data_IF_959677591495
#
_entry.id   IF_959677591495
#
_cell.length_a   1.000
_cell.length_b   1.000
_cell.length_c   1.000
_cell.angle_alpha   90.00
_cell.angle_beta   90.00
_cell.angle_gamma   90.00
#
_symmetry.space_group_name_H-M   'P 1'
#
loop_
_entity.id
_entity.type
_entity.pdbx_description
1 polymer ?
#
# COMPACT_ATOMS: atom_id res chain seq x y z
N UNK A 1 12.32 -48.47 -19.07
CA UNK A 1 12.00 -47.14 -19.59
C UNK A 1 10.84 -46.76 -18.83
N UNK A 2 11.03 -46.52 -17.28
CA UNK A 2 10.18 -45.73 -16.52
C UNK A 2 9.19 -44.48 -16.96
N UNK A 3 7.89 -43.97 -16.89
CA UNK A 3 7.21 -43.95 -17.17
C UNK A 3 7.03 -42.74 -16.04
N UNK A 4 7.68 -41.82 -15.92
CA UNK A 4 7.73 -40.92 -14.42
C UNK A 4 6.22 -40.31 -14.92
N UNK A 5 4.99 -40.56 -14.70
CA UNK A 5 3.94 -39.90 -14.34
C UNK A 5 3.87 -39.10 -13.36
N UNK A 6 4.09 -37.79 -13.67
CA UNK A 6 3.27 -36.14 -12.57
C UNK A 6 2.08 -36.38 -12.00
N UNK A 7 2.59 -36.49 -10.41
CA UNK A 7 1.34 -36.69 -9.55
C UNK A 7 0.31 -35.94 -9.85
N UNK A 8 -1.30 -36.15 -9.93
CA UNK A 8 -2.11 -35.80 -10.90
C UNK A 8 -2.38 -34.22 -9.68
N UNK A 9 -2.32 -33.00 -10.28
CA UNK A 9 -2.95 -32.14 -9.74
C UNK A 9 -3.83 -31.69 -8.87
N UNK A 10 -3.67 -31.92 -7.38
CA UNK A 10 -5.35 -31.92 -6.65
C UNK A 10 -5.94 -30.53 -7.45
N UNK A 11 -7.38 -30.89 -7.79
CA UNK A 11 -8.10 -29.72 -7.56
C UNK A 11 -8.46 -28.69 -6.58
N UNK A 12 -7.78 -27.43 -6.34
CA UNK A 12 -7.96 -26.58 -5.40
C UNK A 12 -9.23 -26.03 -5.52
N UNK A 13 -9.68 -25.91 -4.05
CA UNK A 13 -11.22 -24.92 -3.47
C UNK A 13 -11.34 -24.00 -4.26
N UNK A 14 -12.62 -23.92 -4.61
CA UNK A 14 -13.25 -22.66 -5.57
C UNK A 14 -12.01 -21.81 -4.31
N UNK A 15 -12.62 -20.94 -3.24
CA UNK A 15 -12.03 -20.23 -2.63
C UNK A 15 -10.56 -20.00 -2.74
N UNK A 16 -9.97 -21.21 -2.56
CA UNK A 16 -8.37 -21.13 -2.43
C UNK A 16 -7.66 -20.88 -4.26
N UNK A 17 -8.65 -20.80 -5.00
CA UNK A 17 -8.12 -20.62 -6.29
C UNK A 17 -8.46 -19.72 -6.66
N UNK A 18 -9.32 -18.86 -6.31
CA UNK A 18 -9.83 -17.32 -5.82
C UNK A 18 -9.06 -16.50 -5.45
N UNK A 19 -8.26 -16.68 -4.19
CA UNK A 19 -7.68 -16.40 -3.38
C UNK A 19 -6.16 -16.03 -4.30
N UNK A 20 -5.72 -17.74 -4.97
CA UNK A 20 -4.79 -17.37 -5.68
C UNK A 20 -4.41 -16.48 -6.86
N UNK A 21 -5.35 -16.44 -7.20
CA UNK A 21 -5.93 -15.41 -9.14
C UNK A 21 -5.75 -13.88 -8.36
N UNK A 22 -6.25 -13.81 -7.33
CA UNK A 22 -5.77 -12.52 -6.41
C UNK A 22 -4.67 -11.85 -6.43
N UNK A 23 -4.08 -12.75 -5.50
CA UNK A 23 -2.58 -12.55 -5.32
C UNK A 23 -1.64 -12.48 -5.94
N UNK A 24 -1.92 -13.36 -7.17
CA UNK A 24 -1.30 -13.04 -8.26
C UNK A 24 -1.49 -11.90 -8.95
N UNK A 25 -2.36 -11.45 -9.10
CA UNK A 25 -3.00 -10.15 -9.50
C UNK A 25 -2.73 -8.46 -8.80
N UNK A 26 -2.55 -9.46 -7.66
CA UNK A 26 -1.75 -8.23 -6.64
C UNK A 26 -0.12 -8.04 -7.46
N UNK A 27 0.24 -9.65 -7.01
CA UNK A 27 1.46 -9.10 -7.23
C UNK A 27 2.17 -8.43 -8.91
N UNK A 28 1.11 -8.80 -9.84
CA UNK A 28 1.21 -8.08 -11.18
C UNK A 28 0.93 -5.96 -10.83
N UNK A 29 0.19 -5.85 -10.16
CA UNK A 29 -0.08 -4.87 -9.58
C UNK A 29 1.18 -4.28 -8.75
N UNK A 30 1.63 -4.43 -8.25
CA UNK A 30 3.11 -3.57 -7.48
C UNK A 30 4.38 -3.86 -8.33
N UNK A 31 4.58 -5.20 -8.94
CA UNK A 31 5.61 -5.01 -9.73
C UNK A 31 5.51 -4.20 -11.15
N UNK A 32 4.50 -4.27 -12.03
CA UNK A 32 4.25 -3.83 -13.00
C UNK A 32 3.26 -2.73 -13.22
N UNK A 33 1.85 -2.61 -12.72
CA UNK A 33 1.10 -1.48 -11.94
C UNK A 33 -0.48 -2.30 -12.77
N UNK A 34 -1.41 -1.42 -12.24
CA UNK A 34 -2.87 -1.89 -12.43
C UNK A 34 -3.02 -2.30 -13.70
N UNK A 35 -2.87 -1.14 -14.71
CA UNK A 35 -2.79 -1.35 -16.13
C UNK A 35 -2.63 -2.36 -16.94
N UNK A 36 -1.27 -3.74 -16.36
CA UNK A 36 -1.09 -4.77 -16.51
C UNK A 36 -1.78 -5.75 -16.30
N UNK A 37 -2.72 -5.61 -14.94
CA UNK A 37 -3.40 -6.89 -14.91
C UNK A 37 -4.85 -7.14 -16.10
N UNK A 38 -4.66 -8.22 -16.32
CA UNK A 38 -5.22 -8.75 -17.63
C UNK A 38 -5.94 -10.30 -16.95
N UNK A 39 -7.05 -10.50 -17.61
CA UNK A 39 -7.17 -12.13 -17.53
C UNK A 39 -6.06 -12.97 -17.95
N UNK A 40 -5.53 -12.45 -18.69
CA UNK A 40 -4.42 -13.01 -19.37
C UNK A 40 -2.97 -13.42 -19.13
N UNK A 41 -2.84 -11.89 -18.45
CA UNK A 41 -1.67 -11.39 -17.66
C UNK A 41 -1.75 -13.03 -16.55
N UNK A 42 -2.66 -12.62 -15.68
CA UNK A 42 -2.80 -13.56 -14.35
C UNK A 42 -2.74 -15.01 -14.85
N UNK A 43 -3.70 -15.34 -16.55
CA UNK A 43 -3.45 -17.41 -16.66
C UNK A 43 -2.18 -17.22 -17.20
N UNK A 44 -1.13 -16.57 -17.56
CA UNK A 44 0.32 -16.66 -18.04
C UNK A 44 0.91 -16.93 -16.37
N UNK A 45 0.87 -16.45 -15.50
CA UNK A 45 1.73 -16.04 -14.47
C UNK A 45 1.37 -17.48 -13.89
N UNK A 46 0.02 -17.99 -13.27
CA UNK A 46 -0.47 -18.88 -12.76
C UNK A 46 -0.31 -20.50 -13.65
N UNK A 47 0.48 -20.11 -14.92
CA UNK A 47 0.24 -21.43 -16.34
C UNK A 47 -1.07 -22.12 -16.04
N UNK A 48 -2.57 -21.33 -16.30
CA UNK A 48 -3.77 -21.86 -15.91
C UNK A 48 -4.08 -21.13 -17.88
N UNK A 49 -5.45 -21.90 -17.97
CA UNK A 49 -5.94 -21.26 -19.20
C UNK A 49 -6.93 -20.20 -18.65
N UNK A 50 -6.92 -18.96 -19.81
CA UNK A 50 -7.57 -17.57 -19.48
C UNK A 50 -9.28 -17.65 -18.87
N UNK A 51 -9.41 -19.22 -19.59
CA UNK A 51 -11.11 -18.84 -19.48
C UNK A 51 -11.34 -19.48 -17.85
N UNK A 52 -10.17 -20.00 -17.26
CA UNK A 52 -10.04 -20.10 -15.59
C UNK A 52 -10.00 -19.25 -14.94
N UNK A 53 -9.61 -17.69 -15.53
CA UNK A 53 -9.50 -16.64 -14.65
C UNK A 53 -10.75 -16.12 -15.09
N UNK A 54 -11.19 -16.03 -15.95
CA UNK A 54 -13.06 -15.67 -16.49
C UNK A 54 -14.11 -16.33 -15.84
N UNK A 55 -13.76 -17.08 -15.27
CA UNK A 55 -14.41 -18.06 -14.25
C UNK A 55 -15.24 -17.23 -13.39
N UNK A 56 -14.07 -17.03 -12.41
CA UNK A 56 -13.97 -16.23 -11.20
C UNK A 56 -13.85 -14.38 -11.34
N UNK A 57 -13.58 -14.43 -12.58
CA UNK A 57 -13.64 -12.64 -12.86
C UNK A 57 -14.42 -12.39 -13.70
N UNK A 58 -15.80 -12.55 -14.27
CA UNK A 58 -16.24 -12.33 -15.54
C UNK A 58 -15.42 -10.54 -16.10
N UNK A 59 -15.79 -9.86 -15.38
CA UNK A 59 -15.12 -8.60 -15.53
C UNK A 59 -13.62 -8.44 -15.19
N UNK A 60 -12.83 -7.76 -16.31
CA UNK A 60 -11.40 -7.78 -15.95
C UNK A 60 -10.77 -6.16 -15.10
N UNK A 61 -12.40 -5.63 -14.59
CA UNK A 61 -12.41 -4.50 -14.16
C UNK A 61 -12.16 -4.79 -12.49
N UNK A 62 -13.11 -5.75 -12.37
CA UNK A 62 -13.71 -6.04 -10.66
C UNK A 62 -12.12 -7.01 -10.58
N UNK A 63 -11.19 -7.71 -11.41
CA UNK A 63 -9.61 -7.76 -11.07
C UNK A 63 -8.91 -7.29 -10.70
N UNK A 64 -9.02 -5.84 -11.23
CA UNK A 64 -8.02 -4.71 -11.41
C UNK A 64 -8.78 -3.95 -9.37
N UNK A 65 -9.66 -3.76 -9.21
CA UNK A 65 -10.23 -3.47 -7.77
C UNK A 65 -10.09 -3.96 -7.37
N UNK A 66 -9.84 -5.47 -7.00
CA UNK A 66 -9.88 -6.22 -5.98
C UNK A 66 -8.57 -6.90 -5.62
N UNK A 67 -7.59 -6.44 -6.73
CA UNK A 67 -6.73 -6.21 -6.78
C UNK A 67 -5.75 -4.86 -5.91
N UNK A 68 -6.23 -4.17 -6.12
CA UNK A 68 -5.55 -2.88 -5.95
C UNK A 68 -5.86 -2.96 -4.21
N UNK A 69 -7.04 -3.41 -3.42
CA UNK A 69 -7.73 -3.93 -2.58
C UNK A 69 -6.49 -4.07 -1.18
N UNK A 70 -6.19 -5.59 -2.22
CA UNK A 70 -5.35 -6.68 -1.47
C UNK A 70 -4.04 -6.16 -1.56
N UNK A 71 -3.84 -5.36 -2.27
CA UNK A 71 -2.35 -4.86 -2.32
C UNK A 71 -2.36 -4.02 -1.46
N UNK A 72 -3.36 -2.70 -1.07
CA UNK A 72 -3.88 -1.44 -0.31
C UNK A 72 -3.35 -2.18 1.53
N UNK A 73 -4.60 -2.94 1.25
CA UNK A 73 -4.60 -4.10 2.25
C UNK A 73 -3.20 -4.52 3.35
N UNK A 74 -2.47 -5.69 2.21
CA UNK A 74 -1.45 -6.34 2.92
C UNK A 74 -0.62 -5.23 3.18
N UNK A 75 -0.23 -4.21 2.38
CA UNK A 75 0.53 -2.65 2.94
C UNK A 75 0.57 -2.21 3.87
N UNK A 76 -1.23 -1.91 4.21
CA UNK A 76 -1.84 -0.53 5.07
C UNK A 76 -1.05 -1.76 6.47
N UNK A 77 -1.67 -2.87 6.78
CA UNK A 77 -0.76 -3.60 7.63
C UNK A 77 0.67 -4.20 8.27
N UNK A 78 1.49 -3.39 7.04
CA UNK A 78 2.85 -3.61 7.29
C UNK A 78 3.13 -2.02 7.80
N UNK A 79 2.18 -0.92 7.23
CA UNK A 79 2.68 0.39 7.84
C UNK A 79 2.21 1.03 9.22
N UNK A 80 1.14 0.12 9.59
CA UNK A 80 0.44 0.71 10.72
C UNK A 80 0.70 -0.80 11.63
N UNK A 81 1.91 -1.01 12.28
CA UNK A 81 1.72 -1.80 13.81
C UNK A 81 0.55 -1.81 14.86
N UNK A 82 0.06 -2.67 15.42
CA UNK A 82 -0.99 -2.39 16.03
C UNK A 82 -0.10 -2.72 17.44
N UNK A 83 1.08 -3.04 17.44
CA UNK A 83 1.63 -3.30 18.96
C UNK A 83 2.78 -1.86 18.89
N UNK A 84 3.23 -1.37 20.46
CA UNK A 84 4.11 -0.30 20.60
C UNK A 84 3.41 1.15 21.12
N UNK A 85 3.65 1.99 21.24
CA UNK A 85 3.81 3.17 21.91
C UNK A 85 3.82 4.09 20.72
N UNK A 86 2.69 4.95 20.60
CA UNK A 86 1.91 5.84 19.29
C UNK A 86 3.31 6.49 19.02
N UNK A 87 4.28 6.86 19.79
CA UNK A 87 5.24 6.92 18.52
C UNK A 87 6.12 6.40 18.52
N UNK A 88 5.95 4.94 18.61
CA UNK A 88 6.90 3.67 18.25
C UNK A 88 6.57 4.09 16.96
N UNK A 89 5.13 3.70 16.81
CA UNK A 89 4.18 3.40 15.64
C UNK A 89 4.31 4.33 14.96
N UNK A 90 4.14 5.71 14.90
CA UNK A 90 4.49 6.34 13.89
C UNK A 90 5.78 6.60 13.58
N UNK A 91 7.13 6.04 14.28
CA UNK A 91 8.35 6.29 13.82
C UNK A 91 8.67 4.91 12.54
N UNK A 92 7.70 3.88 13.14
CA UNK A 92 8.05 2.84 12.04
C UNK A 92 7.24 3.28 10.67
N UNK A 93 5.87 4.15 10.61
CA UNK A 93 5.27 4.19 10.01
C UNK A 93 6.49 5.15 8.52
N UNK A 94 6.77 6.32 9.45
CA UNK A 94 7.74 7.33 8.47
C UNK A 94 8.95 6.42 8.02
N UNK A 95 9.70 5.94 8.89
CA UNK A 95 10.75 4.82 8.26
C UNK A 95 10.56 3.86 7.59
N UNK A 96 9.35 3.32 7.18
CA UNK A 96 8.87 2.71 5.87
C UNK A 96 8.82 3.24 4.82
N UNK A 97 8.69 4.88 5.02
CA UNK A 97 8.24 5.37 3.81
C UNK A 97 10.22 5.78 3.26
N UNK A 98 10.65 6.49 4.04
CA UNK A 98 12.17 6.94 4.08
C UNK A 98 12.93 5.94 3.48
N UNK A 99 12.83 4.81 3.85
CA UNK A 99 13.92 3.48 3.80
C UNK A 99 13.62 3.40 2.55
N UNK A 100 12.45 3.71 1.74
CA UNK A 100 11.88 3.28 0.24
C UNK A 100 11.36 1.63 -0.06
N UNK A 101 10.70 1.12 1.10
CA UNK A 101 10.49 -0.19 1.12
C UNK A 101 9.00 -0.25 0.79
N UNK A 102 8.51 1.28 0.42
CA UNK A 102 6.85 2.00 -0.05
C UNK A 102 7.02 2.16 -1.07
N UNK A 103 8.78 1.81 -2.25
CA UNK A 103 8.13 2.31 -3.19
C UNK A 103 6.95 1.59 -3.88
N UNK A 104 7.38 0.53 -3.76
CA UNK A 104 6.15 -0.17 -5.10
C UNK A 104 4.18 -0.08 -4.67
N UNK A 105 4.47 0.48 -3.74
CA UNK A 105 2.86 0.67 -3.08
C UNK A 105 3.05 2.14 -3.48
N UNK A 106 3.78 3.27 -3.33
CA UNK A 106 3.92 4.59 -3.84
C UNK A 106 3.47 5.10 -5.28
N UNK A 107 3.98 3.78 -6.08
CA UNK A 107 3.78 3.58 -7.30
C UNK A 107 2.22 2.91 -8.08
N UNK A 108 1.87 1.99 -7.48
CA UNK A 108 0.65 1.43 -6.90
C UNK A 108 -0.87 2.93 -7.20
N UNK A 109 -0.51 3.32 -6.08
CA UNK A 109 -1.27 4.25 -5.49
C UNK A 109 -1.24 5.55 -6.56
N UNK A 110 -0.02 5.95 -6.87
CA UNK A 110 0.17 7.13 -8.04
C UNK A 110 -0.66 6.47 -9.71
N UNK A 111 -0.52 5.32 -9.75
CA UNK A 111 -1.66 4.66 -11.13
C UNK A 111 -2.65 4.44 -10.50
N UNK A 112 -3.35 4.08 -9.45
CA UNK A 112 -4.67 3.98 -9.32
C UNK A 112 -5.54 5.41 -9.26
N UNK A 113 -4.98 6.43 -8.64
CA UNK A 113 -5.34 8.03 -9.17
C UNK A 113 -5.01 8.04 -10.48
N UNK A 114 -4.68 8.06 -11.13
CA UNK A 114 -4.20 8.12 -12.76
C UNK A 114 -5.72 7.60 -13.14
N UNK A 115 -5.55 6.00 -13.09
CA UNK A 115 -6.80 5.33 -13.85
C UNK A 115 -8.01 5.72 -13.00
N UNK A 116 -8.39 5.57 -11.96
CA UNK A 116 -9.92 6.39 -11.15
C UNK A 116 -10.36 7.22 -12.44
N UNK A 117 -9.90 8.70 -13.41
CA UNK A 117 -10.74 9.33 -14.17
C UNK A 117 -11.29 8.46 -14.94
N UNK A 118 -11.06 7.13 -15.25
CA UNK A 118 -11.22 6.57 -16.64
C UNK A 118 -12.17 5.25 -16.31
N UNK A 119 -11.89 4.75 -14.52
CA UNK A 119 -12.11 3.67 -14.11
C UNK A 119 -13.11 3.92 -13.20
N UNK A 120 -14.65 3.94 -13.28
CA UNK A 120 -15.53 4.42 -12.15
C UNK A 120 -15.56 3.30 -10.97
N UNK A 121 -15.51 2.52 -10.91
CA UNK A 121 -15.37 1.55 -9.77
C UNK A 121 -14.36 1.87 -9.13
N UNK A 122 -13.10 1.83 -9.55
CA UNK A 122 -11.51 2.00 -9.19
C UNK A 122 -11.78 3.45 -8.06
N UNK A 123 -12.39 4.52 -8.75
CA UNK A 123 -12.63 5.74 -8.06
C UNK A 123 -13.25 5.26 -6.39
N UNK A 124 -14.18 4.96 -6.73
CA UNK A 124 -15.05 4.30 -5.36
C UNK A 124 -13.55 3.80 -4.36
N UNK A 125 -13.32 2.68 -4.87
CA UNK A 125 -12.53 1.62 -4.29
C UNK A 125 -11.00 2.59 -3.65
N UNK A 126 -10.79 3.50 -4.43
CA UNK A 126 -9.30 4.53 -3.98
C UNK A 126 -10.04 5.18 -2.81
N UNK A 127 -10.99 6.03 -2.97
CA UNK A 127 -11.62 6.72 -1.80
C UNK A 127 -11.72 5.84 -0.60
N UNK A 128 -12.41 4.53 -0.61
CA UNK A 128 -12.28 3.90 0.41
C UNK A 128 -10.56 3.48 1.06
N UNK A 129 -10.02 2.93 0.42
CA UNK A 129 -9.06 2.46 0.80
C UNK A 129 -8.22 4.36 1.04
N UNK A 130 -8.11 5.10 0.64
CA UNK A 130 -7.78 6.44 1.38
C UNK A 130 -8.41 6.68 2.35
N UNK A 131 -9.70 5.96 2.62
CA UNK A 131 -10.55 6.61 4.38
C UNK A 131 -10.02 5.62 5.12
N UNK A 132 -9.92 4.48 4.49
CA UNK A 132 -8.81 3.76 5.91
C UNK A 132 -7.24 3.68 6.58
N UNK A 133 -6.92 3.71 5.32
CA UNK A 133 -5.26 4.98 5.57
C UNK A 133 -5.51 5.68 6.95
N UNK A 134 -6.14 6.87 6.49
CA UNK A 134 -6.05 7.77 7.18
C UNK A 134 -7.05 7.33 8.40
N UNK A 135 -7.88 6.72 8.59
CA UNK A 135 -8.43 6.55 9.91
C UNK A 135 -7.71 5.26 10.64
N UNK A 136 -6.57 4.73 10.39
CA UNK A 136 -5.04 4.33 10.78
C UNK A 136 -4.38 5.31 11.61
N UNK A 137 -3.68 6.28 10.66
CA UNK A 137 -2.94 7.31 10.97
C UNK A 137 -3.51 8.17 12.21
N UNK A 138 -5.04 8.70 11.85
CA UNK A 138 -5.63 9.30 12.53
C UNK A 138 -5.63 8.78 14.20
N UNK A 139 -6.16 7.07 14.12
CA UNK A 139 -5.88 6.84 15.60
C UNK A 139 -4.59 6.53 16.38
N UNK A 140 -3.69 7.05 15.92
CA UNK A 140 -2.07 6.44 16.39
C UNK A 140 -1.83 8.48 16.75
N UNK A 141 -2.88 8.94 16.17
CA UNK A 141 -2.02 10.35 16.27
C UNK A 141 -3.27 10.83 17.79
N UNK A 142 -4.14 10.42 17.50
CA UNK A 142 -5.80 10.20 19.08
C UNK A 142 -5.20 9.59 20.25
N UNK A 143 -4.23 8.45 20.10
CA UNK A 143 -3.70 7.73 20.91
C UNK A 143 -2.43 8.66 21.57
N UNK A 144 -1.58 9.30 20.83
CA UNK A 144 -0.21 9.73 20.86
C UNK A 144 -0.83 11.37 21.77
N UNK A 145 -1.71 11.97 21.45
CA UNK A 145 -2.61 13.19 22.16
C UNK A 145 -2.79 12.77 23.62
N UNK A 146 -3.26 12.01 23.59
CA UNK A 146 -3.94 10.85 24.78
C UNK A 146 -2.81 10.89 25.86
N UNK A 147 -2.08 9.94 25.18
CA UNK A 147 -0.85 9.93 25.98
C UNK A 147 -0.04 10.70 26.38
N UNK A 148 0.17 12.12 25.56
CA UNK A 148 1.03 13.48 26.08
C UNK A 148 2.35 12.75 25.07
N UNK A 149 2.35 12.17 24.23
CA UNK A 149 3.64 12.17 23.41
C UNK A 149 3.44 12.76 22.02
N UNK A 150 2.13 13.38 21.87
CA UNK A 150 2.19 14.87 21.10
C UNK A 150 1.58 15.60 21.86
N UNK A 151 1.74 17.12 21.05
CA UNK A 151 1.20 18.16 20.96
C UNK A 151 -0.66 17.41 21.00
N UNK A 152 -1.01 18.77 22.00
CA UNK A 152 -2.59 18.72 21.77
C UNK A 152 -2.98 19.27 20.13
N UNK A 153 -3.33 18.41 19.30
CA UNK A 153 -3.35 18.83 17.94
C UNK A 153 -4.89 18.31 17.59
N UNK A 154 -5.37 18.63 16.46
CA UNK A 154 -6.43 18.04 16.21
C UNK A 154 -6.11 16.84 15.20
N UNK A 155 -6.10 15.94 15.44
CA UNK A 155 -5.99 14.46 15.28
C UNK A 155 -6.37 14.44 13.57
N UNK A 156 -7.12 14.75 12.75
CA UNK A 156 -7.76 14.83 11.49
C UNK A 156 -6.84 15.52 10.77
N UNK A 157 -6.82 16.63 11.11
CA UNK A 157 -6.27 17.52 10.44
C UNK A 157 -4.85 17.77 10.19
N UNK A 158 -4.06 16.54 11.22
CA UNK A 158 -2.81 16.32 11.64
C UNK A 158 -2.44 15.43 10.16
N UNK A 159 -3.48 14.18 10.57
CA UNK A 159 -3.33 13.03 9.59
C UNK A 159 -3.31 13.56 7.87
N UNK A 160 -4.12 14.26 7.97
CA UNK A 160 -4.37 14.90 6.34
C UNK A 160 -2.81 15.37 5.64
N UNK A 161 -2.33 16.20 6.94
CA UNK A 161 -1.33 17.17 6.44
C UNK A 161 -0.04 16.01 6.37
N UNK A 162 -0.01 14.95 7.02
CA UNK A 162 0.88 13.85 6.74
C UNK A 162 0.58 13.28 5.82
N UNK A 163 0.05 12.85 5.32
CA UNK A 163 -0.52 11.89 4.19
C UNK A 163 -0.77 12.75 2.94
N UNK A 164 -0.93 14.15 2.93
CA UNK A 164 -0.05 15.09 1.92
C UNK A 164 1.30 15.09 1.77
N UNK A 165 2.26 14.97 2.83
CA UNK A 165 3.54 14.55 2.08
C UNK A 165 3.92 13.62 2.05
N UNK A 166 3.17 12.34 2.15
CA UNK A 166 3.46 11.10 1.55
C UNK A 166 3.12 11.21 -0.13
N UNK A 167 2.44 11.66 -0.01
CA UNK A 167 1.67 11.95 -1.40
C UNK A 167 2.36 12.30 -2.79
N UNK A 168 2.63 13.66 -1.90
CA UNK A 168 3.98 14.84 -2.32
C UNK A 168 5.19 13.86 -2.49
N UNK A 169 5.63 13.58 -1.84
CA UNK A 169 6.94 12.61 -2.15
C UNK A 169 6.90 11.30 -2.86
N UNK A 170 5.51 10.15 -2.64
CA UNK A 170 5.43 9.66 -3.64
C UNK A 170 5.02 9.57 -5.39
N UNK A 171 4.75 11.50 -5.36
CA UNK A 171 4.87 11.65 -6.76
C UNK A 171 6.12 11.70 -7.72
N UNK A 172 7.32 11.50 -7.08
CA UNK A 172 8.27 11.55 -7.46
C UNK A 172 8.96 10.35 -7.68
N UNK A 173 8.17 9.23 -7.52
CA UNK A 173 8.19 7.94 -7.46
C UNK A 173 9.00 7.02 -8.91
N UNK A 174 8.70 7.86 -9.74
CA UNK A 174 8.98 7.54 -11.19
C UNK A 174 10.07 8.61 -11.59
N UNK A 175 10.54 9.23 -11.13
CA UNK A 175 11.46 10.32 -11.43
C UNK A 175 13.06 9.66 -11.58
N UNK A 176 13.75 10.19 -12.42
CA UNK A 176 14.93 9.66 -12.81
C UNK A 176 15.93 10.11 -11.78
N UNK A 177 15.81 11.56 -11.76
CA UNK A 177 16.42 12.59 -10.63
C UNK A 177 16.90 12.20 -9.28
N UNK A 178 17.89 11.92 -8.52
CA UNK A 178 18.61 11.02 -7.55
C UNK A 178 18.27 12.39 -6.90
N UNK A 179 16.82 11.57 -5.71
CA UNK A 179 16.47 12.50 -4.83
C UNK A 179 16.64 12.36 -3.46
N UNK A 180 18.43 12.21 -3.12
CA UNK A 180 19.07 11.72 -2.05
C UNK A 180 19.58 13.29 -1.40
N UNK A 181 18.87 14.12 -1.27
CA UNK A 181 19.14 15.14 -0.65
C UNK A 181 18.58 14.88 0.80
N UNK A 182 18.94 15.09 1.98
CA UNK A 182 18.10 15.36 3.00
C UNK A 182 16.59 16.03 2.59
N UNK A 183 16.53 16.85 2.62
CA UNK A 183 15.13 17.85 2.51
C UNK A 183 14.07 16.76 1.84
N UNK A 184 14.35 16.02 0.80
CA UNK A 184 13.61 15.24 -0.05
C UNK A 184 13.15 13.71 1.26
N UNK A 185 14.53 13.06 1.45
CA UNK A 185 14.16 12.04 2.05
C UNK A 185 13.70 12.52 3.52
N UNK A 186 13.91 13.45 4.42
CA UNK A 186 12.74 13.28 5.45
C UNK A 186 11.91 14.44 5.26
N UNK A 187 11.87 14.64 4.34
CA UNK A 187 10.15 15.30 4.02
C UNK A 187 8.83 14.89 4.95
N UNK A 188 8.45 13.82 5.13
CA UNK A 188 7.54 13.18 5.75
C UNK A 188 7.63 13.19 7.25
N UNK A 189 8.72 12.47 7.80
CA UNK A 189 9.57 13.41 8.96
C UNK A 189 9.08 14.55 9.30
N UNK A 190 9.91 15.14 8.76
CA UNK A 190 9.68 16.63 9.08
C UNK A 190 8.57 17.30 9.27
N UNK A 191 7.43 16.81 8.75
CA UNK A 191 6.31 17.18 8.34
C UNK A 191 5.36 16.49 9.45
N UNK A 192 5.49 15.37 9.68
CA UNK A 192 4.71 14.75 11.17
C UNK A 192 5.51 15.46 12.37
N UNK A 193 6.79 15.71 12.36
CA UNK A 193 7.64 15.93 13.68
C UNK A 193 7.07 17.00 13.66
N UNK A 194 6.92 18.53 12.78
CA UNK A 194 6.30 20.03 13.20
C UNK A 194 5.02 19.97 13.31
N UNK A 195 4.09 18.91 12.55
CA UNK A 195 3.00 19.02 12.90
C UNK A 195 2.27 18.19 14.61
N UNK A 196 3.34 17.40 15.13
CA UNK A 196 2.59 16.44 16.31
C UNK A 196 3.38 17.22 17.61
N UNK A 197 4.54 18.61 17.06
CA UNK A 197 4.88 18.92 18.23
C UNK A 197 6.41 18.29 18.75
N UNK A 198 6.58 17.58 18.33
CA UNK A 198 7.95 17.04 18.19
C UNK A 198 9.75 17.38 17.87
N UNK A 199 10.28 17.35 18.29
CA UNK A 199 11.70 18.03 18.25
C UNK A 199 11.94 17.47 17.15
N UNK A 200 12.39 18.14 16.05
CA UNK A 200 13.79 17.63 15.19
C UNK A 200 14.06 16.25 15.13
N UNK A 201 14.08 15.60 14.39
CA UNK A 201 15.00 14.13 14.30
C UNK A 201 14.29 13.10 15.04
N UNK A 202 13.16 13.37 15.92
CA UNK A 202 12.72 12.16 17.02
C UNK A 202 12.31 11.06 16.29
N UNK A 203 11.71 11.12 15.16
CA UNK A 203 10.97 9.82 14.89
C UNK A 203 12.47 8.76 14.36
N UNK A 204 13.35 9.51 13.18
CA UNK A 204 14.56 8.77 13.06
C UNK A 204 14.97 8.19 14.36
N UNK A 205 15.50 8.86 15.25
CA UNK A 205 15.95 8.48 16.73
C UNK A 205 15.27 7.08 17.18
N UNK A 206 14.32 7.10 17.03
CA UNK A 206 13.11 5.85 17.81
C UNK A 206 13.12 4.73 16.80
N UNK A 207 13.18 4.64 15.41
CA UNK A 207 13.20 3.95 14.53
C UNK A 207 13.95 2.79 14.52
N UNK A 208 15.61 3.82 15.37
CA UNK A 208 16.59 2.53 15.13
C UNK A 208 17.19 2.12 15.93
N UNK A 209 16.00 2.65 17.58
CA UNK A 209 16.29 1.99 18.49
C UNK A 209 15.67 0.59 18.96
#
# INVERSE_FOLDING_TARGET
MESSASPPRSRKAPEERREEILSEAASIALDEGLERITLRAVATRLGVRPGLISHYFPAAEDLVDEAFVRAATIERERFFPDAGSPLERLAHFVHHIETGASLPLARLWLNARHLSRFIPSLEATLQEQDSLDRARLRAIIEDGVASGDFAAVDPEAASIRILIAVDGGGSYVNSTDDLTHPAHVHFVADVAEWTLGLAPGTLGAVATS
#
